data_IF_104303774777
#
_entry.id   IF_104303774777
#
_cell.length_a   1.000
_cell.length_b   1.000
_cell.length_c   1.000
_cell.angle_alpha   90.00
_cell.angle_beta   90.00
_cell.angle_gamma   90.00
#
_symmetry.space_group_name_H-M   'P 1'
#
loop_
_entity.id
_entity.type
_entity.pdbx_description
1 polymer ?
#
# COMPACT_ATOMS: atom_id res chain seq x y z
N UNK A 1 6.04 17.44 5.94
CA UNK A 1 5.49 17.04 4.88
C UNK A 1 5.11 15.87 4.49
N UNK A 2 3.51 15.51 4.28
CA UNK A 2 3.10 14.61 4.01
C UNK A 2 3.77 13.54 2.41
N UNK A 3 4.07 12.41 2.24
CA UNK A 3 4.62 11.95 0.90
C UNK A 3 3.75 11.71 0.20
N UNK A 4 2.61 12.34 -0.47
CA UNK A 4 1.51 12.25 -1.70
C UNK A 4 2.38 11.20 -2.65
N UNK A 5 1.89 9.97 -2.70
CA UNK A 5 1.77 8.52 -3.88
C UNK A 5 0.69 8.94 -5.00
N UNK A 6 0.94 8.64 -6.13
CA UNK A 6 -0.04 8.06 -6.96
C UNK A 6 -0.45 6.73 -7.47
N UNK A 7 -1.32 6.28 -6.83
CA UNK A 7 -1.90 4.45 -7.50
C UNK A 7 -3.08 4.76 -8.31
N UNK A 8 -3.61 4.51 -9.63
CA UNK A 8 -4.50 4.42 -10.32
C UNK A 8 -5.56 3.74 -9.93
N UNK A 9 -6.67 3.47 -10.04
CA UNK A 9 -7.83 2.50 -10.70
C UNK A 9 -7.96 2.21 -12.04
N UNK A 10 -8.97 0.96 -11.83
CA UNK A 10 -8.62 0.42 -13.50
C UNK A 10 -10.47 0.64 -14.20
N UNK A 11 -10.79 1.72 -13.35
CA UNK A 11 -12.19 1.97 -14.33
C UNK A 11 -12.52 3.27 -14.53
N UNK A 12 -11.87 4.56 -13.80
CA UNK A 12 -11.91 5.79 -14.07
C UNK A 12 -10.11 5.97 -13.43
N UNK A 13 -9.67 7.16 -13.79
CA UNK A 13 -8.16 7.61 -13.24
C UNK A 13 -8.35 7.58 -11.59
N UNK A 14 -8.35 7.28 -10.59
CA UNK A 14 -8.45 7.27 -9.59
C UNK A 14 -7.09 7.31 -8.96
N UNK A 15 -6.37 8.36 -8.17
CA UNK A 15 -5.56 7.83 -7.50
C UNK A 15 -5.36 7.58 -5.83
N UNK A 16 -4.50 6.89 -5.45
CA UNK A 16 -4.94 6.78 -3.89
C UNK A 16 -3.11 7.29 -3.47
N UNK A 17 -3.64 7.75 -2.35
CA UNK A 17 -1.92 8.96 -1.67
C UNK A 17 -2.16 8.40 -0.24
N UNK A 18 -1.21 8.31 0.64
CA UNK A 18 -1.16 8.22 1.91
C UNK A 18 -0.56 9.78 2.51
N UNK A 19 -1.44 10.39 3.59
CA UNK A 19 -1.54 11.25 4.38
C UNK A 19 -1.30 11.33 5.86
N UNK A 20 0.25 12.06 6.43
CA UNK A 20 0.48 11.94 7.95
C UNK A 20 -0.17 13.89 8.21
N UNK A 21 -1.43 13.48 8.85
CA UNK A 21 -2.30 14.76 9.50
C UNK A 21 -1.19 14.93 10.99
N UNK A 22 -1.12 16.61 11.08
CA UNK A 22 0.17 17.06 11.71
C UNK A 22 -0.94 16.90 13.58
N UNK A 23 -1.45 16.34 13.80
CA UNK A 23 -2.35 16.19 15.02
C UNK A 23 -3.86 15.58 14.61
N UNK A 24 -4.12 14.83 15.55
CA UNK A 24 -3.47 13.38 16.19
C UNK A 24 -2.57 13.20 14.97
N UNK A 25 -1.55 12.44 15.40
CA UNK A 25 -0.15 11.77 14.23
C UNK A 25 -1.10 10.67 13.52
N UNK A 26 -1.92 11.04 12.96
CA UNK A 26 -2.94 9.34 12.58
C UNK A 26 -2.40 9.44 10.77
N UNK A 27 -2.27 8.67 10.56
CA UNK A 27 -1.89 8.48 8.70
C UNK A 27 -3.31 7.94 8.30
N UNK A 28 -3.41 8.53 7.20
CA UNK A 28 -4.62 8.00 6.32
C UNK A 28 -4.06 7.67 4.60
N UNK A 29 -4.84 6.81 3.82
CA UNK A 29 -5.21 6.16 2.57
C UNK A 29 -6.47 6.47 2.08
N UNK A 30 -5.96 7.63 0.93
CA UNK A 30 -6.81 8.46 0.86
C UNK A 30 -7.24 8.48 -0.97
N UNK A 31 -8.11 7.71 -1.04
CA UNK A 31 -8.98 7.34 -2.69
C UNK A 31 -9.42 9.19 -3.15
N UNK A 32 -8.79 9.53 -4.31
CA UNK A 32 -9.66 10.53 -4.97
C UNK A 32 -9.59 10.38 -6.47
N UNK A 33 -10.21 11.44 -7.04
CA UNK A 33 -10.66 10.77 -8.27
C UNK A 33 -10.20 12.50 -8.71
N UNK A 34 -9.57 12.53 -9.67
CA UNK A 34 -9.18 13.89 -10.72
C UNK A 34 -10.21 13.85 -11.63
N UNK A 35 -10.88 15.18 -12.25
CA UNK A 35 -11.71 15.61 -13.18
C UNK A 35 -11.15 16.06 -14.30
N UNK A 36 -11.66 15.18 -15.51
CA UNK A 36 -10.89 15.95 -16.74
C UNK A 36 -11.45 17.25 -17.32
N UNK A 37 -10.28 18.05 -17.51
CA UNK A 37 -9.86 19.70 -17.41
C UNK A 37 -9.82 20.14 -16.18
N UNK A 38 -10.05 19.64 -15.24
CA UNK A 38 -9.61 20.54 -13.63
C UNK A 38 -8.41 20.18 -13.17
N UNK A 39 -7.74 20.91 -12.47
CA UNK A 39 -6.72 19.93 -11.15
C UNK A 39 -6.88 20.05 -10.35
N UNK A 40 -8.21 19.77 -10.16
CA UNK A 40 -8.89 19.72 -8.85
C UNK A 40 -8.86 18.23 -8.45
N UNK A 41 -8.28 17.57 -7.36
CA UNK A 41 -8.58 16.16 -6.24
C UNK A 41 -9.95 16.20 -5.50
N UNK A 42 -10.98 14.87 -6.43
CA UNK A 42 -12.19 15.11 -5.08
C UNK A 42 -12.18 13.73 -4.67
N UNK A 43 -12.00 13.86 -3.29
CA UNK A 43 -12.11 12.19 -2.63
C UNK A 43 -12.84 11.50 -2.70
N UNK A 44 -13.15 10.58 -2.98
CA UNK A 44 -13.65 9.39 -2.98
C UNK A 44 -14.05 8.76 -1.80
N UNK A 45 -13.12 8.25 -1.01
CA UNK A 45 -13.07 7.08 -0.11
C UNK A 45 -11.74 7.98 1.21
N UNK A 46 -11.75 7.54 2.05
CA UNK A 46 -10.31 7.63 3.04
C UNK A 46 -10.58 6.48 4.21
N UNK A 47 -9.96 5.63 4.32
CA UNK A 47 -9.44 5.11 5.59
C UNK A 47 -8.05 5.72 6.44
N UNK A 48 -8.21 4.98 7.71
CA UNK A 48 -6.81 5.54 8.62
C UNK A 48 -5.99 4.15 8.03
N UNK A 49 -4.47 4.58 8.32
CA UNK A 49 -3.73 3.41 8.11
C UNK A 49 -3.35 2.13 8.77
N UNK A 50 -4.57 2.45 10.11
CA UNK A 50 -4.95 1.29 11.26
C UNK A 50 -6.32 0.25 10.35
N UNK A 51 -6.84 0.76 9.86
CA UNK A 51 -7.82 -0.41 9.26
C UNK A 51 -7.66 -1.05 7.91
N UNK A 52 -6.58 -0.65 7.35
CA UNK A 52 -5.46 -1.77 6.81
C UNK A 52 -5.35 -3.05 6.84
N UNK A 53 -5.62 -4.23 6.61
CA UNK A 53 -5.46 -5.34 6.91
C UNK A 53 -4.35 -6.41 6.23
N UNK A 54 -4.73 -6.17 4.52
CA UNK A 54 -3.62 -7.15 4.16
C UNK A 54 -3.51 -6.22 2.52
N UNK A 55 -2.62 -6.64 2.18
CA UNK A 55 -2.39 -6.24 0.63
C UNK A 55 -2.18 -7.44 -0.15
N UNK A 56 -3.03 -7.15 -1.25
CA UNK A 56 -2.62 -8.71 -1.95
C UNK A 56 -2.32 -8.14 -3.39
N UNK A 57 -0.98 -9.02 -3.69
CA UNK A 57 -0.43 -8.48 -4.94
C UNK A 57 -1.06 -9.52 -5.99
N UNK A 58 -2.05 -10.08 -5.77
CA UNK A 58 -2.47 -11.32 -7.05
C UNK A 58 -1.91 -12.36 -7.11
N UNK A 59 -0.75 -11.86 -8.10
CA UNK A 59 0.24 -12.94 -8.39
C UNK A 59 1.68 -12.40 -8.11
N UNK A 60 2.38 -13.17 -7.92
CA UNK A 60 3.79 -13.22 -6.75
C UNK A 60 5.30 -13.36 -7.74
N UNK A 61 4.56 -14.14 -8.70
CA UNK A 61 5.28 -15.47 -10.41
C UNK A 61 5.03 -14.19 -11.38
N UNK A 62 4.16 -12.99 -11.63
CA UNK A 62 3.69 -12.23 -12.29
C UNK A 62 4.17 -10.95 -12.23
N UNK A 63 4.38 -10.13 -13.44
CA UNK A 63 4.67 -8.77 -13.39
C UNK A 63 3.39 -8.05 -13.55
N UNK A 64 2.11 -8.08 -12.69
CA UNK A 64 0.98 -7.75 -12.72
C UNK A 64 0.86 -6.37 -12.58
N UNK A 65 0.41 -5.20 -12.47
CA UNK A 65 -0.27 -3.76 -12.14
C UNK A 65 -0.87 -4.32 -10.86
N UNK A 66 -1.69 -5.47 -10.77
CA UNK A 66 -3.04 -5.32 -10.23
C UNK A 66 -2.72 -6.07 -8.69
N UNK A 67 -3.38 -5.15 -7.54
CA UNK A 67 -3.47 -5.56 -6.37
C UNK A 67 -4.99 -5.37 -5.90
N UNK A 68 -4.88 -5.74 -4.34
CA UNK A 68 -5.84 -5.53 -3.25
C UNK A 68 -5.72 -5.06 -2.64
N UNK A 69 -6.06 -3.40 -2.07
CA UNK A 69 -6.26 -3.46 -0.72
C UNK A 69 -7.01 -3.67 0.04
N UNK A 70 -7.27 -4.45 1.09
CA UNK A 70 -8.24 -5.25 2.06
C UNK A 70 -8.19 -4.20 3.42
N UNK A 71 -9.34 -3.47 4.07
CA UNK A 71 -9.51 -3.21 4.93
C UNK A 71 -10.49 -3.73 5.90
N UNK A 72 -10.50 -3.26 6.84
CA UNK A 72 -11.96 -3.94 8.03
C UNK A 72 -12.89 -4.03 7.29
N UNK A 73 -13.48 -3.29 6.73
CA UNK A 73 -15.02 -3.54 6.09
C UNK A 73 -14.88 -2.77 4.65
N UNK A 74 -13.90 -3.16 4.45
CA UNK A 74 -14.07 -3.01 2.55
C UNK A 74 -12.69 -3.84 1.59
N UNK A 75 -12.84 -4.37 0.72
CA UNK A 75 -12.30 -4.71 -0.55
C UNK A 75 -12.21 -3.59 -1.43
N UNK A 76 -10.75 -3.44 -1.82
CA UNK A 76 -10.63 -2.34 -3.08
C UNK A 76 -10.00 -2.87 -3.78
N UNK A 77 -10.08 -3.16 -5.05
CA UNK A 77 -9.36 -3.48 -6.15
C UNK A 77 -8.51 -2.56 -6.90
N UNK A 78 -6.81 -2.86 -7.01
CA UNK A 78 -6.37 -1.66 -8.30
C UNK A 78 -5.70 -2.36 -9.00
N UNK A 79 -5.60 -1.43 -10.21
CA UNK A 79 -4.49 -1.69 -10.99
C UNK A 79 -3.77 -0.66 -11.22
N UNK A 80 -2.49 -0.43 -10.89
CA UNK A 80 -1.30 0.59 -10.81
C UNK A 80 -0.87 1.17 -12.47
N UNK A 81 -0.38 1.77 -13.14
CA UNK A 81 -0.05 1.78 -14.52
C UNK A 81 1.10 1.18 -14.72
N UNK A 82 1.75 0.52 -14.04
CA UNK A 82 2.76 -0.04 -14.36
C UNK A 82 3.22 -0.93 -13.05
N UNK A 83 3.73 -2.71 -13.20
CA UNK A 83 4.14 -3.10 -12.23
C UNK A 83 5.56 -2.44 -11.37
N UNK A 84 6.15 -1.20 -11.75
CA UNK A 84 7.42 -0.43 -11.25
C UNK A 84 6.52 -0.17 -10.69
N UNK A 85 5.41 0.99 -10.65
CA UNK A 85 4.85 1.76 -9.88
C UNK A 85 3.88 0.90 -8.23
N UNK A 86 3.33 -0.78 -8.80
CA UNK A 86 2.93 -1.07 -7.92
C UNK A 86 4.14 -1.33 -6.79
N UNK A 87 5.02 -2.18 -7.12
CA UNK A 87 6.01 -2.30 -6.29
C UNK A 87 7.18 -0.80 -5.69
N UNK A 88 6.71 0.02 -6.04
CA UNK A 88 7.29 1.51 -5.48
C UNK A 88 6.49 1.64 -4.37
N UNK A 89 4.77 1.67 -5.12
CA UNK A 89 3.89 1.62 -3.84
C UNK A 89 3.56 1.24 -2.56
N UNK A 90 4.41 -0.49 -2.91
CA UNK A 90 4.09 -1.24 -1.92
C UNK A 90 5.07 -1.21 -0.89
N UNK A 91 6.51 -0.69 -1.44
CA UNK A 91 7.53 -0.63 -0.51
C UNK A 91 7.52 1.00 0.26
N UNK A 92 6.62 1.48 -0.68
CA UNK A 92 6.07 3.18 0.80
C UNK A 92 5.00 2.42 1.52
N UNK A 93 4.09 1.81 1.04
CA UNK A 93 2.98 1.59 2.20
C UNK A 93 3.74 0.61 3.48
N UNK A 94 5.03 -0.85 3.14
CA UNK A 94 4.78 -1.31 3.78
C UNK A 94 5.77 -0.36 5.19
N UNK A 95 6.81 0.36 4.69
CA UNK A 95 7.40 1.32 4.95
C UNK A 95 6.94 2.33 6.45
N UNK A 96 5.42 2.36 5.93
CA UNK A 96 4.56 3.74 6.39
C UNK A 96 4.35 2.70 7.37
N UNK A 97 4.02 1.51 7.16
CA UNK A 97 2.69 0.74 7.98
C UNK A 97 4.02 0.17 9.24
N UNK A 98 5.29 -0.26 8.70
CA UNK A 98 6.13 -0.28 9.87
C UNK A 98 6.99 0.73 10.83
N UNK A 99 6.34 1.98 10.24
CA UNK A 99 6.62 3.06 10.94
C UNK A 99 5.42 3.88 11.79
N UNK A 100 4.30 3.66 11.49
CA UNK A 100 3.10 4.25 12.40
C UNK A 100 1.95 3.10 12.64
N UNK A 101 2.21 1.84 12.33
CA UNK A 101 1.96 0.60 13.41
C UNK A 101 2.68 -0.29 14.04
N UNK A 102 2.44 -0.02 15.27
CA UNK A 102 2.78 -0.93 16.11
C UNK A 102 2.07 -2.20 16.54
N UNK A 103 1.26 -2.44 16.76
CA UNK A 103 0.57 -3.40 17.16
C UNK A 103 -0.02 -4.36 15.92
N UNK A 104 -1.06 -3.91 15.11
CA UNK A 104 -1.85 -4.47 14.30
C UNK A 104 -1.16 -4.40 12.71
N UNK A 105 -0.25 -4.94 12.31
CA UNK A 105 0.59 -4.44 10.95
C UNK A 105 0.11 -5.35 9.95
N UNK A 106 -0.63 -4.67 8.65
CA UNK A 106 -0.86 -5.56 7.73
C UNK A 106 -0.06 -6.51 6.96
N UNK A 107 -0.54 -7.31 6.27
CA UNK A 107 0.07 -8.74 5.89
C UNK A 107 0.11 -8.38 4.25
N UNK A 108 1.45 -8.92 3.92
CA UNK A 108 1.38 -8.60 2.76
C UNK A 108 1.43 -9.90 1.62
N UNK A 109 0.44 -10.01 0.76
CA UNK A 109 0.28 -11.71 0.61
C UNK A 109 0.52 -11.64 -0.78
N UNK A 110 0.90 -12.91 -1.73
CA UNK A 110 0.83 -12.93 -3.43
C UNK A 110 1.77 -11.73 -3.60
N UNK A 111 2.79 -11.05 -3.05
CA UNK A 111 4.23 -10.38 -3.52
C UNK A 111 5.19 -10.82 -3.96
N UNK A 112 5.77 -10.25 -4.55
CA UNK A 112 7.17 -10.73 -4.75
C UNK A 112 7.94 -10.77 -3.92
N UNK A 113 8.83 -11.57 -3.32
CA UNK A 113 9.61 -11.52 -1.82
C UNK A 113 10.59 -10.70 -1.93
N UNK A 114 11.31 -10.69 -3.25
CA UNK A 114 12.24 -9.38 -3.07
C UNK A 114 11.66 -7.63 -2.85
N UNK A 115 10.41 -7.54 -3.24
CA UNK A 115 9.86 -6.63 -2.82
C UNK A 115 10.01 -5.38 -1.74
N UNK A 116 9.55 -6.43 -0.91
CA UNK A 116 9.80 -6.07 0.78
C UNK A 116 10.89 -5.69 1.59
N UNK A 117 11.79 -5.89 1.19
CA UNK A 117 13.04 -5.94 2.04
C UNK A 117 12.86 -7.59 2.53
N UNK A 118 13.69 -8.68 2.24
CA UNK A 118 14.05 -9.69 3.07
C UNK A 118 14.37 -9.30 3.96
N UNK A 119 13.83 -9.81 4.99
CA UNK A 119 14.89 -10.54 6.33
C UNK A 119 14.98 -11.68 5.77
N UNK A 120 16.44 -11.84 5.33
CA UNK A 120 17.14 -12.85 5.48
C UNK A 120 17.24 -13.26 6.66
N UNK A 121 16.32 -14.37 7.35
CA UNK A 121 16.19 -15.57 7.81
C UNK A 121 18.10 -16.16 8.12
N UNK A 122 18.84 -15.25 8.48
CA UNK A 122 20.24 -16.35 8.63
C UNK A 122 19.88 -17.37 9.25
N UNK A 123 19.92 -18.35 8.61
CA UNK A 123 19.57 -20.06 9.69
C UNK A 123 20.69 -19.74 10.67
N UNK A 124 19.61 -20.00 11.60
CA UNK A 124 20.68 -20.43 13.09
C UNK A 124 21.02 -21.72 12.74
N UNK A 125 22.06 -22.22 12.04
CA UNK A 125 22.45 -23.13 12.37
C UNK A 125 22.85 -23.82 14.29
N UNK A 126 22.34 -24.43 14.54
CA UNK A 126 22.03 -25.21 16.01
C UNK A 126 23.26 -25.59 16.36
N UNK A 127 24.05 -25.31 16.62
CA UNK A 127 25.26 -25.98 17.84
C UNK A 127 24.97 -25.45 18.82
N UNK A 128 24.36 -26.19 19.86
CA UNK A 128 24.57 -26.11 21.37
C UNK A 128 24.84 -27.44 21.53
N UNK A 129 25.71 -27.69 23.03
CA UNK A 129 26.93 -26.82 23.55
C UNK A 129 28.34 -27.77 23.47
#
# INVERSE_FOLDING_TARGET
MGNLWEAVTNKKPAQVSITKNKKPAQVSITKVKQFEGSSAFVRRSQWTLDQLRQVNGIDPNQDCAEFDLVFDNALDPWVAGSATEKCTFFQILHHTCQRFLADRKPEFINCQSKLLGGKEKEDQHTCSP
#
